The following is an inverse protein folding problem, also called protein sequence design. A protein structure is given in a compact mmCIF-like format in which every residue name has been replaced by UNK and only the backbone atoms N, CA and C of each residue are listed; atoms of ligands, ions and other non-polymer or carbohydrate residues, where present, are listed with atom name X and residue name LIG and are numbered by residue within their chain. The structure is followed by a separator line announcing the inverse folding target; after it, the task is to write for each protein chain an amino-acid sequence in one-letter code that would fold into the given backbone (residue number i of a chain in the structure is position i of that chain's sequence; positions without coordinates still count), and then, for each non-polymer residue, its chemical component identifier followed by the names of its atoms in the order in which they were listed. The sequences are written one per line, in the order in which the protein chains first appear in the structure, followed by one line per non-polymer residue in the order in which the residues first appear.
data_IF_610134524366
#
_entry.id   IF_610134524366
#
_cell.length_a   1.000
_cell.length_b   1.000
_cell.length_c   1.000
_cell.angle_alpha   90.00
_cell.angle_beta   90.00
_cell.angle_gamma   90.00
#
_symmetry.space_group_name_H-M   'P 1'
#
loop_
_entity.id
_entity.type
_entity.pdbx_description
1 polymer ?
#
# COMPACT_ATOMS: atom_id res chain seq x y z
N UNK A 1 15.94 21.25 5.31
CA UNK A 1 14.68 20.98 4.70
C UNK A 1 13.34 20.92 6.11
N UNK A 2 12.57 21.91 5.80
CA UNK A 2 11.79 21.34 6.85
C UNK A 2 10.89 20.20 6.68
N UNK A 3 11.13 19.16 7.94
CA UNK A 3 10.35 17.67 7.49
C UNK A 3 9.02 18.14 7.64
N UNK A 4 8.48 17.94 6.27
CA UNK A 4 7.04 17.90 5.89
C UNK A 4 6.50 16.99 6.86
N UNK A 5 5.14 17.72 7.40
CA UNK A 5 4.50 16.38 8.54
C UNK A 5 3.92 16.07 7.89
N UNK A 6 3.69 14.40 7.86
CA UNK A 6 2.54 13.24 7.30
C UNK A 6 1.77 13.15 8.56
N UNK A 7 0.40 12.89 8.12
CA UNK A 7 -0.52 12.58 8.47
C UNK A 7 -1.35 11.57 7.60
N UNK A 8 -2.77 11.05 8.52
CA UNK A 8 -3.60 10.47 7.53
C UNK A 8 -4.19 10.87 6.15
N UNK A 9 -3.96 12.24 5.92
CA UNK A 9 -4.65 13.04 5.01
C UNK A 9 -3.51 12.73 3.33
N UNK A 10 -1.85 12.77 3.79
CA UNK A 10 -1.18 12.78 2.82
C UNK A 10 -0.02 11.79 2.94
N UNK A 11 -0.05 10.63 3.85
CA UNK A 11 0.49 9.21 4.29
C UNK A 11 1.06 8.56 2.65
N UNK A 12 -0.15 8.35 1.76
CA UNK A 12 -0.42 8.43 0.56
C UNK A 12 0.52 8.69 -0.75
N UNK A 13 1.39 8.15 -0.89
CA UNK A 13 3.05 8.45 -1.73
C UNK A 13 2.65 7.79 -3.37
N UNK A 14 2.43 9.03 -4.08
CA UNK A 14 2.77 8.43 -5.75
C UNK A 14 3.96 8.86 -6.63
N UNK A 15 4.30 7.50 -7.21
CA UNK A 15 5.52 8.06 -8.25
C UNK A 15 4.99 8.79 -9.01
N UNK A 16 4.81 10.12 -9.36
CA UNK A 16 4.71 11.06 -10.34
C UNK A 16 4.93 10.14 -12.18
N UNK A 17 5.77 10.35 -12.37
CA UNK A 17 5.83 9.26 -13.30
C UNK A 17 5.77 8.07 -13.95
N UNK A 18 5.35 7.57 -13.03
CA UNK A 18 4.17 5.92 -12.82
C UNK A 18 2.99 6.65 -13.33
N UNK A 19 2.50 7.06 -12.24
CA UNK A 19 0.65 7.59 -11.73
C UNK A 19 0.34 8.46 -13.12
N UNK A 20 0.66 9.38 -13.10
CA UNK A 20 0.63 10.64 -13.46
C UNK A 20 0.84 10.39 -15.32
N UNK A 21 1.84 9.17 -15.62
CA UNK A 21 2.67 9.44 -17.62
C UNK A 21 2.36 8.42 -17.66
N UNK A 22 3.52 6.70 -16.90
CA UNK A 22 3.08 5.81 -17.94
C UNK A 22 1.84 4.78 -17.62
N UNK A 23 1.10 5.40 -16.43
CA UNK A 23 -0.61 4.38 -16.40
C UNK A 23 -0.91 5.15 -17.33
N UNK A 24 -1.48 6.89 -17.81
CA UNK A 24 -2.38 7.02 -18.62
C UNK A 24 -2.15 7.00 -19.77
N UNK A 25 -0.97 7.01 -20.43
CA UNK A 25 -0.09 6.66 -21.29
C UNK A 25 -0.81 4.92 -21.82
N UNK A 26 -0.43 3.89 -20.93
CA UNK A 26 -0.87 3.05 -21.28
C UNK A 26 -2.70 2.65 -21.96
N UNK A 27 -3.20 3.33 -21.07
CA UNK A 27 -4.58 3.14 -20.70
C UNK A 27 -4.87 4.05 -22.46
N UNK A 28 -4.25 5.17 -22.73
CA UNK A 28 -4.92 5.35 -23.62
C UNK A 28 -4.42 4.69 -25.35
N UNK A 29 -3.14 3.88 -25.08
CA UNK A 29 -2.62 3.15 -26.12
C UNK A 29 -4.05 2.01 -25.89
N UNK A 30 -4.36 1.04 -24.90
CA UNK A 30 -4.78 0.62 -25.26
C UNK A 30 -6.65 1.10 -25.77
N UNK A 31 -6.80 1.98 -25.71
CA UNK A 31 -8.02 2.83 -26.02
C UNK A 31 -7.49 2.95 -27.74
N UNK A 32 -6.94 3.67 -27.95
CA UNK A 32 -6.43 3.81 -29.81
C UNK A 32 -6.18 2.59 -30.41
N UNK A 33 -5.48 1.62 -29.75
CA UNK A 33 -5.65 0.38 -30.21
C UNK A 33 -6.56 -0.47 -30.49
N UNK A 34 -7.14 -0.24 -29.53
CA UNK A 34 -8.75 -1.19 -29.73
C UNK A 34 -9.56 -0.30 -30.76
N UNK A 35 -9.82 0.84 -30.57
CA UNK A 35 -10.35 1.53 -31.61
C UNK A 35 -10.10 0.82 -33.52
N UNK A 36 -8.75 1.14 -33.45
CA UNK A 36 -8.33 0.62 -34.71
C UNK A 36 -8.66 -1.03 -35.03
N UNK A 37 -8.38 -1.89 -34.18
CA UNK A 37 -8.71 -3.07 -33.70
C UNK A 37 -10.55 -3.78 -34.30
N UNK A 38 -11.44 -2.57 -33.85
CA UNK A 38 -12.73 -2.34 -34.10
C UNK A 38 -12.72 -1.80 -36.03
N UNK A 39 -12.37 -1.09 -35.71
CA UNK A 39 -12.29 -0.32 -37.26
C UNK A 39 -11.76 -0.57 -38.70
N UNK A 40 -11.18 -2.04 -38.35
CA UNK A 40 -9.72 -2.10 -38.91
C UNK A 40 -9.29 -3.26 -38.76
N UNK A 41 -10.53 -4.42 -38.59
CA UNK A 41 -10.70 -5.86 -38.22
C UNK A 41 -9.15 -6.61 -39.20
N UNK A 42 -7.70 -7.03 -38.76
CA UNK A 42 -6.91 -8.05 -38.96
C UNK A 42 -6.65 -8.73 -38.19
N UNK A 43 -5.32 -9.77 -38.34
CA UNK A 43 -4.06 -9.92 -37.03
C UNK A 43 -3.85 -8.95 -36.73
N UNK A 44 -2.84 -8.24 -37.60
CA UNK A 44 -2.23 -7.39 -36.71
C UNK A 44 -2.82 -6.28 -35.92
N UNK A 45 -3.89 -5.96 -36.10
CA UNK A 45 -4.52 -4.68 -34.98
C UNK A 45 -5.17 -5.71 -33.84
N UNK A 46 -5.55 -7.09 -34.22
CA UNK A 46 -5.43 -7.50 -32.93
C UNK A 46 -5.03 -8.09 -32.10
N UNK A 47 -3.68 -8.41 -32.55
CA UNK A 47 -2.28 -8.88 -32.01
C UNK A 47 -1.90 -7.46 -31.16
N UNK A 48 -1.59 -6.41 -31.72
CA UNK A 48 -1.26 -4.96 -30.89
C UNK A 48 -2.23 -4.52 -29.70
N UNK A 49 -3.72 -5.12 -30.07
CA UNK A 49 -4.31 -4.90 -28.89
C UNK A 49 -3.97 -5.74 -27.80
N UNK A 50 -3.93 -6.87 -28.31
CA UNK A 50 -3.37 -7.93 -27.06
C UNK A 50 -2.15 -7.15 -26.32
N UNK A 51 -0.93 -7.19 -27.22
CA UNK A 51 0.08 -6.83 -26.67
C UNK A 51 -0.23 -4.93 -25.73
N UNK A 52 -0.89 -4.30 -26.49
CA UNK A 52 -1.51 -3.19 -25.51
C UNK A 52 -1.85 -3.29 -24.07
N UNK A 53 -2.93 -4.15 -24.32
CA UNK A 53 -3.10 -4.79 -22.62
C UNK A 53 -2.48 -5.49 -21.73
N UNK A 54 -1.33 -6.57 -22.43
CA UNK A 54 -0.53 -6.90 -21.91
C UNK A 54 0.47 -6.03 -21.47
N UNK A 55 0.66 -4.95 -21.75
CA UNK A 55 1.32 -4.07 -21.11
C UNK A 55 1.17 -3.10 -20.15
N UNK A 56 -0.41 -2.84 -20.02
CA UNK A 56 -0.78 -2.14 -19.41
C UNK A 56 -0.84 -3.16 -18.04
N UNK A 57 -1.64 -4.44 -17.95
CA UNK A 57 -1.58 -5.43 -17.34
C UNK A 57 -0.05 -5.23 -16.81
N UNK A 58 1.31 -5.41 -17.21
CA UNK A 58 2.82 -5.49 -16.68
C UNK A 58 2.67 -4.01 -15.86
N UNK A 59 2.45 -2.46 -16.61
CA UNK A 59 2.24 -1.63 -15.90
C UNK A 59 1.72 -1.85 -14.53
N UNK A 60 0.92 -2.54 -13.96
CA UNK A 60 -0.34 -2.34 -12.55
C UNK A 60 0.67 -3.69 -12.19
N UNK A 61 1.19 -5.04 -12.18
CA UNK A 61 1.75 -6.02 -11.58
C UNK A 61 3.45 -5.41 -11.63
N UNK A 62 3.41 -4.10 -12.01
CA UNK A 62 5.15 -4.16 -11.75
C UNK A 62 4.79 -3.18 -10.02
N UNK A 63 3.46 -2.70 -9.98
CA UNK A 63 3.73 -2.13 -8.08
C UNK A 63 3.07 -3.38 -7.24
N UNK A 64 2.40 -4.70 -7.95
CA UNK A 64 1.63 -5.23 -6.67
C UNK A 64 3.38 -6.52 -6.14
N UNK A 65 4.47 -6.51 -6.52
CA UNK A 65 5.22 -7.58 -6.60
C UNK A 65 5.81 -6.53 -5.85
N UNK A 66 6.74 -5.52 -5.76
CA UNK A 66 7.09 -4.60 -4.67
C UNK A 66 5.98 -4.18 -3.62
N UNK A 67 5.14 -4.09 -3.53
CA UNK A 67 3.90 -4.01 -2.46
C UNK A 67 4.11 -4.93 -1.59
N UNK A 68 3.89 -5.94 -2.41
CA UNK A 68 4.34 -7.34 -0.84
C UNK A 68 5.34 -7.67 -0.61
N UNK A 69 6.42 -7.22 -1.47
CA UNK A 69 7.88 -7.31 -0.40
C UNK A 69 8.09 -6.28 0.71
N UNK A 70 7.36 -5.08 0.55
CA UNK A 70 7.56 -4.33 1.63
C UNK A 70 6.53 -4.38 2.49
N UNK A 71 5.29 -5.28 2.81
CA UNK A 71 4.44 -5.77 3.76
C UNK A 71 4.77 -6.87 4.02
N UNK A 72 5.84 -7.67 3.92
CA UNK A 72 6.60 -8.77 4.37
C UNK A 72 8.12 -8.00 5.39
N UNK A 73 8.45 -7.40 4.82
CA UNK A 73 9.24 -6.60 5.74
C UNK A 73 8.85 -5.70 6.78
N UNK A 74 8.09 -4.83 6.41
CA UNK A 74 6.94 -3.82 7.87
C UNK A 74 6.27 -5.02 8.58
N UNK A 75 6.02 -6.43 8.62
CA UNK A 75 5.86 -7.40 9.07
C UNK A 75 6.16 -7.77 10.35
N UNK A 76 7.94 -8.37 9.62
CA UNK A 76 9.43 -8.15 10.49
C UNK A 76 9.32 -7.57 11.36
N UNK A 77 9.56 -6.23 10.63
CA UNK A 77 10.35 -4.66 11.49
C UNK A 77 9.51 -4.54 12.60
N UNK A 78 7.82 -4.51 12.34
CA UNK A 78 6.72 -4.14 13.76
C UNK A 78 6.86 -5.53 14.53
N UNK A 79 7.14 -6.90 14.00
CA UNK A 79 6.79 -7.62 14.89
C UNK A 79 7.98 -7.44 15.98
N UNK A 80 9.22 -7.20 15.60
CA UNK A 80 10.60 -6.98 16.37
C UNK A 80 10.61 -5.56 17.16
N UNK A 81 9.51 -4.67 16.62
CA UNK A 81 9.52 -3.39 17.55
C UNK A 81 8.47 -3.58 18.27
N UNK A 82 7.21 -4.54 18.47
CA UNK A 82 6.21 -5.06 19.07
C UNK A 82 6.84 -5.81 20.05
N UNK A 83 7.97 -6.54 20.36
CA UNK A 83 8.84 -7.18 21.43
C UNK A 83 9.22 -6.42 22.33
N UNK A 84 9.17 -5.02 21.58
CA UNK A 84 10.55 -4.20 22.84
C UNK A 84 9.49 -3.17 23.31
N UNK A 85 8.17 -2.66 22.90
CA UNK A 85 7.44 -1.91 23.58
C UNK A 85 6.12 -2.68 23.98
N UNK A 86 5.69 -3.57 23.85
CA UNK A 86 4.45 -4.16 24.32
C UNK A 86 4.73 -5.04 25.43
N UNK A 87 4.09 -4.74 26.42
CA UNK A 87 3.91 -5.39 28.15
C UNK A 87 3.71 -6.95 27.60
N UNK A 88 4.14 -7.50 28.69
CA UNK A 88 4.15 -9.15 28.56
C UNK A 88 2.79 -9.74 28.50
N UNK A 89 1.62 -9.08 28.83
CA UNK A 89 0.20 -9.72 28.18
C UNK A 89 -0.25 -9.47 27.21
N UNK A 90 -0.20 -8.26 26.38
CA UNK A 90 0.26 -7.96 25.08
C UNK A 90 1.01 -9.02 24.11
N UNK A 91 2.13 -9.12 24.20
CA UNK A 91 3.44 -10.02 23.24
C UNK A 91 2.37 -11.32 23.15
N UNK A 92 1.82 -11.49 24.17
CA UNK A 92 1.41 -13.13 23.93
C UNK A 92 0.26 -13.20 23.08
N UNK A 93 -0.60 -12.08 22.96
CA UNK A 93 -1.81 -11.84 21.81
C UNK A 93 -0.97 -11.72 20.61
N UNK A 94 -0.02 -10.69 20.26
CA UNK A 94 0.46 -10.01 19.31
C UNK A 94 0.38 -10.52 17.94
N UNK A 95 0.51 -11.99 17.81
CA UNK A 95 0.38 -12.84 16.87
C UNK A 95 -1.05 -13.32 16.11
N UNK A 96 -2.21 -12.26 16.50
CA UNK A 96 -3.25 -12.33 16.30
C UNK A 96 -3.11 -11.40 15.27
N UNK A 97 -2.50 -10.32 15.41
CA UNK A 97 -2.34 -9.23 14.41
C UNK A 97 -1.89 -9.35 12.97
N UNK A 98 -3.33 -9.09 11.81
CA UNK A 98 -2.89 -9.26 10.40
C UNK A 98 -2.14 -8.52 10.21
N UNK A 99 -1.16 -8.72 8.78
CA UNK A 99 -0.28 -8.05 8.07
C UNK A 99 -1.20 -6.60 8.02
N UNK A 100 -2.23 -6.60 7.52
CA UNK A 100 -2.82 -5.12 7.00
C UNK A 100 -3.04 -4.85 8.74
N UNK A 101 -3.39 -4.65 9.29
CA UNK A 101 -3.55 -4.36 10.99
C UNK A 101 -1.90 -3.40 11.25
N UNK A 102 -0.98 -4.77 11.04
CA UNK A 102 0.31 -4.12 11.46
C UNK A 102 0.68 -2.92 10.11
N UNK A 103 0.48 -3.13 9.44
CA UNK A 103 1.07 -1.95 7.83
C UNK A 103 -0.06 -1.04 8.50
N UNK A 104 -1.14 -0.75 9.00
CA UNK A 104 -1.77 0.68 9.53
C UNK A 104 -0.61 1.21 11.05
N UNK A 105 -0.54 0.26 11.30
CA UNK A 105 -0.10 0.56 13.15
C UNK A 105 1.52 0.93 13.30
N UNK A 106 2.04 0.77 11.87
CA UNK A 106 3.59 1.50 11.96
C UNK A 106 3.67 2.42 11.84
N UNK A 107 2.46 3.61 11.65
CA UNK A 107 2.38 5.20 11.83
C UNK A 107 2.01 5.58 13.25
N UNK A 108 2.14 4.71 13.93
CA UNK A 108 1.93 5.21 15.55
C UNK A 108 3.30 5.69 16.33
N UNK A 109 3.22 6.52 17.19
CA UNK A 109 4.39 6.41 17.87
C UNK A 109 4.50 5.45 19.43
N UNK A 110 5.91 5.05 19.36
CA UNK A 110 5.73 4.24 20.82
C UNK A 110 5.16 4.10 22.04
N UNK A 111 4.66 5.25 22.22
CA UNK A 111 4.30 5.68 23.49
C UNK A 111 2.39 5.66 23.69
N UNK A 112 1.99 5.04 22.44
CA UNK A 112 0.84 5.03 22.07
C UNK A 112 0.29 3.35 21.56
N UNK A 113 1.00 3.30 21.16
CA UNK A 113 1.44 1.96 20.26
C UNK A 113 0.53 0.34 21.17
N UNK A 114 1.00 0.61 22.63
CA UNK A 114 0.41 -0.39 23.22
C UNK A 114 -0.83 -0.43 23.30
N UNK A 115 -1.40 0.51 23.43
CA UNK A 115 -2.89 0.85 24.12
C UNK A 115 -3.76 0.87 22.27
N UNK A 116 -3.43 0.90 21.35
CA UNK A 116 -3.82 1.05 20.09
C UNK A 116 -3.70 -0.78 19.64
N UNK A 117 -2.69 -1.30 20.17
CA UNK A 117 -2.85 -2.75 19.97
C UNK A 117 -3.44 -3.41 20.67
N UNK A 118 -4.00 -3.10 22.04
CA UNK A 118 -4.96 -3.79 22.40
C UNK A 118 -6.17 -3.51 22.04
N UNK A 119 -6.72 -2.18 21.64
CA UNK A 119 -7.97 -2.07 20.84
C UNK A 119 -7.88 -2.68 19.58
N UNK A 120 -6.79 -2.99 19.16
CA UNK A 120 -7.23 -4.12 17.39
C UNK A 120 -7.53 -5.30 17.97
N UNK A 121 -6.30 -5.84 18.93
CA UNK A 121 -6.69 -7.33 19.88
C UNK A 121 -8.19 -7.38 20.58
N UNK A 122 -8.92 -6.58 20.85
CA UNK A 122 -9.96 -6.20 21.70
C UNK A 122 -11.50 -6.06 20.74
N UNK A 123 -11.03 -6.49 19.53
CA UNK A 123 -12.00 -5.63 18.12
C UNK A 123 -12.58 -4.59 18.52
N UNK A 124 -11.91 -3.44 18.95
CA UNK A 124 -12.33 -1.95 18.64
C UNK A 124 -11.76 -1.29 17.66
N UNK A 125 -10.73 -1.71 17.05
CA UNK A 125 -10.23 -1.56 15.67
C UNK A 125 -10.11 -2.21 14.79
N UNK A 126 -11.17 -2.81 13.89
CA UNK A 126 -10.89 -3.99 12.69
C UNK A 126 -10.23 -3.45 11.80
N UNK A 127 -10.41 -2.22 11.10
CA UNK A 127 -9.84 -1.49 9.75
C UNK A 127 -8.73 -0.94 9.66
N UNK A 128 -7.45 -1.08 9.03
CA UNK A 128 -6.46 0.03 8.50
C UNK A 128 -6.72 1.26 8.81
N UNK A 129 -8.07 1.75 8.18
CA UNK A 129 -8.53 3.00 8.19
C UNK A 129 -9.06 3.54 10.16
N UNK A 130 -9.88 2.90 10.51
CA UNK A 130 -9.62 3.22 11.81
C UNK A 130 -8.46 2.63 12.87
N UNK A 131 -7.74 2.17 12.39
CA UNK A 131 -6.73 2.39 13.47
C UNK A 131 -5.85 3.73 13.18
N UNK A 132 -5.61 3.79 11.48
CA UNK A 132 -4.71 5.22 11.34
C UNK A 132 -5.09 6.47 11.36
N UNK A 133 -6.85 6.11 11.96
CA UNK A 133 -7.46 7.67 12.06
C UNK A 133 -7.52 7.83 14.43
N UNK A 134 -7.10 6.76 14.95
CA UNK A 134 -6.85 6.80 15.72
C UNK A 134 -5.25 6.84 16.63
N UNK A 135 -4.79 7.08 15.86
CA UNK A 135 -3.08 7.60 15.94
C UNK A 135 -2.91 8.47 16.08
N UNK A 136 -2.52 9.56 17.20
CA UNK A 136 -2.13 10.85 17.55
C UNK A 136 -1.10 11.14 17.13
N UNK A 137 0.15 10.49 17.50
CA UNK A 137 1.62 10.72 17.38
C UNK A 137 1.90 10.02 16.29
N UNK A 138 1.91 10.57 14.89
CA UNK A 138 2.25 10.23 13.96
C UNK A 138 3.57 10.12 13.64
N UNK A 139 4.15 8.90 13.43
CA UNK A 139 5.97 8.49 12.82
C UNK A 139 5.25 8.82 11.33
N UNK A 140 6.26 9.49 10.53
CA UNK A 140 6.06 9.54 9.51
C UNK A 140 6.98 8.52 8.86
N UNK A 141 6.33 7.58 7.44
CA UNK A 141 7.08 6.44 6.67
C UNK A 141 7.13 6.93 5.15
N UNK A 142 8.11 7.11 5.20
CA UNK A 142 8.65 8.31 3.13
C UNK A 142 8.77 7.21 2.41
N UNK A 143 9.14 5.42 2.56
CA UNK A 143 9.72 4.77 2.19
C UNK A 143 8.96 3.82 0.79
N UNK A 144 7.08 3.81 2.06
CA UNK A 144 6.39 3.02 0.71
C UNK A 144 5.87 4.58 -0.32
N UNK A 145 5.75 3.82 -1.41
CA UNK A 145 5.37 4.24 -2.43
C UNK A 145 4.63 3.11 -3.54
#
# INVERSE_FOLDING_TARGET
MPEREQNYKNHVRFLPVFHFFVIPVLLVNVIIVGRHAVQMPDLSTGFAFIVATALLMLGFLSRTQPLVAQDRVIRVEMQRRLRHVLPADLQARAAALTPKQLVALRFAGDKELPALVRDVLDGRLQSQKSIKLAIKHWQADWFRV
#
